data_IF_524975662429
#
_entry.id   IF_524975662429
#
_cell.length_a   1.000
_cell.length_b   1.000
_cell.length_c   1.000
_cell.angle_alpha   90.00
_cell.angle_beta   90.00
_cell.angle_gamma   90.00
#
_symmetry.space_group_name_H-M   'P 1'
#
loop_
_entity.id
_entity.type
_entity.pdbx_description
1 polymer ?
#
# COMPACT_ATOMS: atom_id res chain seq x y z
N UNK A 1 -1.86 -12.42 -23.37
CA UNK A 1 -2.33 -12.14 -22.17
C UNK A 1 -1.50 -11.70 -20.73
N UNK A 2 -1.99 -10.01 -20.99
CA UNK A 2 -0.76 -9.72 -19.51
C UNK A 2 -1.25 -10.08 -18.56
N UNK A 3 0.10 -10.51 -17.90
CA UNK A 3 -0.06 -11.45 -16.59
C UNK A 3 -0.25 -10.06 -15.89
N UNK A 4 -1.17 -9.14 -14.69
CA UNK A 4 -1.37 -8.16 -13.52
C UNK A 4 0.00 -8.62 -13.08
N UNK A 5 0.87 -7.48 -12.70
CA UNK A 5 1.97 -7.69 -11.38
C UNK A 5 1.34 -6.81 -10.53
N UNK A 6 1.21 -6.99 -9.36
CA UNK A 6 1.50 -6.25 -8.28
C UNK A 6 1.17 -6.79 -7.08
N UNK A 7 1.52 -6.00 -5.86
CA UNK A 7 1.87 -6.43 -4.30
C UNK A 7 -0.06 -6.55 -3.84
N UNK A 8 -0.31 -7.32 -3.38
CA UNK A 8 -1.13 -7.51 -2.19
C UNK A 8 -1.90 -6.31 -1.03
N UNK A 9 -2.47 -5.51 -0.97
CA UNK A 9 -2.65 -4.41 -0.23
C UNK A 9 -2.35 -3.11 -0.72
N UNK A 10 -1.48 -3.27 -1.21
CA UNK A 10 -1.03 -2.07 -2.24
C UNK A 10 -1.72 -1.43 -3.67
N UNK A 11 -2.61 -2.69 -3.96
CA UNK A 11 -3.39 -2.70 -5.42
C UNK A 11 -4.64 -1.35 -5.12
N UNK A 12 -4.57 -0.12 -5.77
CA UNK A 12 -5.63 0.55 -5.98
C UNK A 12 -6.63 -0.46 -6.40
N UNK A 13 -8.54 -0.14 -6.31
CA UNK A 13 -9.22 -1.21 -6.71
C UNK A 13 -9.83 -1.01 -7.95
N UNK A 14 -9.18 0.04 -8.75
CA UNK A 14 -9.96 -0.06 -9.87
C UNK A 14 -8.53 -1.16 -10.78
N UNK A 15 -7.77 -2.01 -10.21
CA UNK A 15 -6.61 -2.58 -10.76
C UNK A 15 -6.79 -4.08 -11.72
N UNK A 16 -8.45 -4.42 -11.20
CA UNK A 16 -8.89 -5.64 -12.37
C UNK A 16 -9.54 -4.88 -13.60
N UNK A 17 -9.88 -3.22 -13.99
CA UNK A 17 -10.24 -2.80 -15.22
C UNK A 17 -9.30 -2.73 -16.00
N UNK A 18 -8.15 -3.14 -16.01
CA UNK A 18 -7.17 -2.76 -17.27
C UNK A 18 -6.87 -1.52 -17.33
N UNK A 19 -7.16 -0.69 -16.75
CA UNK A 19 -7.00 1.02 -16.61
C UNK A 19 -6.11 1.15 -15.75
N UNK A 20 -4.62 0.74 -16.48
CA UNK A 20 -3.52 1.36 -15.14
C UNK A 20 -3.42 2.87 -15.71
N UNK A 21 -3.43 3.81 -14.72
CA UNK A 21 -2.71 5.00 -14.46
C UNK A 21 -2.02 5.40 -13.65
N UNK A 22 -1.83 6.82 -13.71
CA UNK A 22 -0.65 7.31 -12.62
C UNK A 22 -1.52 7.54 -10.98
N UNK A 23 -2.55 6.93 -11.57
CA UNK A 23 -3.77 6.98 -10.00
C UNK A 23 -3.05 6.04 -8.47
N UNK A 24 -2.95 4.83 -9.51
CA UNK A 24 -2.96 3.23 -9.09
C UNK A 24 -1.35 3.66 -8.17
N UNK A 25 -0.10 4.46 -8.59
CA UNK A 25 0.43 4.56 -7.75
C UNK A 25 0.47 5.37 -6.28
N UNK A 26 -0.49 6.73 -7.32
CA UNK A 26 -1.02 7.63 -5.57
C UNK A 26 -1.87 6.40 -4.76
N UNK A 27 -2.87 5.49 -4.96
CA UNK A 27 -3.06 4.97 -4.23
C UNK A 27 -2.25 4.39 -3.40
N UNK A 28 -1.17 3.64 -4.07
CA UNK A 28 -0.35 2.72 -3.57
C UNK A 28 0.45 3.78 -2.55
N UNK A 29 0.77 4.94 -2.47
CA UNK A 29 1.67 5.97 -1.90
C UNK A 29 0.63 5.86 -0.69
N UNK A 30 -0.28 6.19 -0.82
CA UNK A 30 -0.82 6.51 0.51
C UNK A 30 -1.33 5.27 1.54
N UNK A 31 -1.28 4.12 1.07
CA UNK A 31 -1.07 3.24 1.48
C UNK A 31 0.16 2.90 2.36
N UNK A 32 1.41 3.53 1.42
CA UNK A 32 2.45 3.52 2.35
C UNK A 32 2.87 4.50 3.95
N UNK A 33 2.23 5.81 3.04
CA UNK A 33 2.09 7.35 4.31
C UNK A 33 1.54 6.55 5.29
N UNK A 34 0.44 5.80 5.14
CA UNK A 34 -0.26 4.62 6.85
C UNK A 34 0.64 3.75 7.52
N UNK A 35 1.20 3.09 6.36
CA UNK A 35 2.36 2.10 7.38
C UNK A 35 3.52 2.81 7.51
N UNK A 36 3.95 3.97 7.10
CA UNK A 36 5.17 4.75 7.74
C UNK A 36 4.39 5.63 9.14
N UNK A 37 3.25 5.86 9.21
CA UNK A 37 2.61 6.49 10.46
C UNK A 37 2.62 5.59 11.30
N UNK A 38 1.70 4.11 11.05
CA UNK A 38 1.37 3.64 12.07
C UNK A 38 2.66 2.54 12.45
N UNK A 39 3.67 2.42 11.82
CA UNK A 39 4.59 1.61 11.88
C UNK A 39 4.12 -0.09 11.78
N UNK A 40 3.35 -0.44 11.02
CA UNK A 40 2.49 -1.28 10.54
C UNK A 40 2.72 -2.07 8.96
N UNK A 41 2.23 -2.85 8.92
CA UNK A 41 2.48 -3.51 7.62
C UNK A 41 0.34 -3.41 6.87
N UNK A 42 0.17 -2.84 5.96
CA UNK A 42 -0.45 -2.79 5.46
C UNK A 42 -1.72 -3.87 5.42
N UNK A 43 -1.10 -5.26 5.94
CA UNK A 43 -1.68 -6.70 5.77
C UNK A 43 -0.61 -7.24 7.29
N UNK A 44 -1.21 -7.14 8.20
CA UNK A 44 -1.00 -8.08 9.19
C UNK A 44 -1.23 -9.14 9.50
N UNK A 45 -1.09 -10.42 9.32
CA UNK A 45 -1.65 -11.45 9.96
C UNK A 45 -1.64 -11.70 11.43
N UNK A 46 -0.84 -10.79 11.68
CA UNK A 46 -0.55 -11.05 13.68
C UNK A 46 -1.72 -10.41 14.42
N UNK A 47 -2.48 -9.75 13.26
CA UNK A 47 -3.38 -8.76 14.21
C UNK A 47 -4.84 -9.46 14.43
N UNK A 48 -5.80 -9.04 15.26
CA UNK A 48 -7.54 -9.57 15.01
C UNK A 48 -7.76 -9.18 13.67
N UNK A 49 -9.03 -9.80 13.29
CA UNK A 49 -9.50 -10.34 11.82
C UNK A 49 -9.93 -8.43 11.32
N UNK A 50 -10.31 -8.04 12.44
CA UNK A 50 -11.00 -6.79 12.24
C UNK A 50 -9.74 -5.96 11.67
N UNK A 51 -9.04 -6.46 12.25
CA UNK A 51 -7.24 -4.95 12.62
C UNK A 51 -6.37 -5.36 11.46
N UNK A 52 -6.52 -6.55 10.19
CA UNK A 52 -5.72 -7.11 9.76
C UNK A 52 -5.44 -6.28 8.35
N UNK A 53 -6.47 -5.40 8.08
CA UNK A 53 -6.07 -4.19 7.18
C UNK A 53 -5.74 -3.28 7.34
N UNK A 54 -5.27 -2.50 7.58
CA UNK A 54 -4.39 -1.59 8.09
C UNK A 54 -5.52 0.24 7.47
N UNK A 55 -6.27 0.04 6.24
CA UNK A 55 -6.87 0.65 5.37
C UNK A 55 -8.46 0.89 5.86
N UNK A 56 -8.98 -0.47 5.89
CA UNK A 56 -10.08 -0.68 6.94
C UNK A 56 -9.98 0.22 8.06
N UNK A 57 -8.89 -0.27 9.04
CA UNK A 57 -9.07 0.40 10.33
C UNK A 57 -8.77 1.64 10.44
N UNK A 58 -7.89 1.88 9.23
CA UNK A 58 -8.12 3.71 9.24
C UNK A 58 -9.35 4.03 8.80
N UNK A 59 -9.95 3.80 8.06
CA UNK A 59 -11.77 4.31 7.41
C UNK A 59 -12.35 3.95 8.76
N UNK A 60 -12.68 2.92 9.41
CA UNK A 60 -13.10 3.57 11.26
C UNK A 60 -12.82 4.26 12.23
N UNK A 61 -11.42 4.31 12.43
CA UNK A 61 -10.77 5.29 13.10
C UNK A 61 -11.02 6.55 12.58
N UNK A 62 -11.20 6.84 11.43
CA UNK A 62 -12.15 8.18 10.73
C UNK A 62 -13.11 8.91 11.26
N UNK A 63 -14.20 7.85 10.56
CA UNK A 63 -15.43 7.84 10.98
C UNK A 63 -15.44 8.02 12.74
N UNK A 64 -14.89 8.08 13.62
CA UNK A 64 -14.81 7.63 15.13
C UNK A 64 -13.98 8.57 15.38
N UNK A 65 -13.24 9.75 14.68
CA UNK A 65 -12.61 11.17 14.95
C UNK A 65 -11.64 10.27 16.12
N UNK A 66 -11.18 9.04 15.88
CA UNK A 66 -9.94 8.54 16.64
C UNK A 66 -8.96 8.26 15.77
N UNK A 67 -8.71 9.32 14.77
CA UNK A 67 -7.14 8.95 13.82
C UNK A 67 -5.70 8.87 14.93
N UNK A 68 -5.52 9.63 16.21
CA UNK A 68 -4.38 9.76 17.17
C UNK A 68 -4.20 8.55 17.34
N UNK A 69 -5.15 7.64 17.45
CA UNK A 69 -4.67 5.97 18.08
C UNK A 69 -3.84 5.06 16.69
N UNK A 70 -4.23 5.91 15.64
CA UNK A 70 -3.09 5.31 14.52
C UNK A 70 -1.65 5.45 14.29
N UNK A 71 -1.43 6.59 14.90
CA UNK A 71 -0.03 6.90 15.24
C UNK A 71 1.05 5.58 16.16
N UNK A 72 2.08 5.70 15.35
CA UNK A 72 3.12 4.69 15.97
C UNK A 72 3.35 4.99 17.64
N UNK A 73 3.17 4.35 18.44
CA UNK A 73 3.60 4.89 19.68
C UNK A 73 5.10 5.10 20.08
N UNK A 74 5.59 3.93 19.31
CA UNK A 74 7.35 4.02 19.29
C UNK A 74 8.10 5.20 18.73
N UNK A 75 7.37 5.72 18.22
CA UNK A 75 8.15 7.07 17.46
C UNK A 75 7.43 8.33 18.36
N UNK A 76 8.58 8.87 19.28
CA UNK A 76 8.28 10.16 20.20
C UNK A 76 8.56 11.27 19.55
N UNK A 77 8.88 11.69 17.84
CA UNK A 77 8.91 12.34 17.09
C UNK A 77 7.57 12.54 16.53
N UNK A 78 6.65 11.59 15.95
CA UNK A 78 5.25 11.64 15.91
C UNK A 78 4.36 11.69 16.60
N UNK A 79 4.70 11.26 17.79
CA UNK A 79 3.45 11.77 19.45
C UNK A 79 3.65 13.26 19.67
N UNK A 80 4.85 13.54 19.38
CA UNK A 80 5.50 15.52 19.58
C UNK A 80 4.40 16.09 18.38
N UNK A 81 4.80 15.55 17.21
CA UNK A 81 4.17 16.11 15.91
C UNK A 81 2.55 16.12 15.89
N UNK A 82 1.75 15.77 16.61
CA UNK A 82 0.77 14.89 16.01
C UNK A 82 -0.38 16.06 15.07
N UNK A 83 -0.42 16.90 15.02
CA UNK A 83 -1.06 17.96 14.05
C UNK A 83 -0.67 17.78 12.65
N UNK A 84 1.04 17.78 12.60
CA UNK A 84 1.47 17.26 10.93
C UNK A 84 1.20 15.86 10.38
N UNK A 85 1.00 14.93 11.78
CA UNK A 85 0.65 13.73 11.17
C UNK A 85 -0.76 13.76 10.73
N UNK A 86 -1.57 14.18 11.66
CA UNK A 86 -2.57 13.91 11.37
C UNK A 86 -2.82 14.35 9.71
N UNK A 87 -2.21 16.08 9.31
CA UNK A 87 -2.05 15.99 8.16
C UNK A 87 -2.11 15.37 7.30
N UNK A 88 -1.00 14.35 7.64
CA UNK A 88 -0.07 13.62 6.66
C UNK A 88 -1.20 12.23 6.62
N UNK A 89 -1.90 11.83 7.76
CA UNK A 89 -3.11 11.04 7.52
C UNK A 89 -4.23 11.23 6.36
N UNK A 90 -4.12 12.87 6.62
CA UNK A 90 -5.65 13.32 6.21
C UNK A 90 -5.19 13.11 4.10
N UNK A 91 -4.66 13.57 3.91
CA UNK A 91 -3.26 13.23 2.70
C UNK A 91 -3.47 12.11 2.18
N UNK A 92 -3.31 11.01 2.65
CA UNK A 92 -3.32 9.51 2.75
C UNK A 92 -4.52 9.14 1.95
N UNK A 93 -5.68 9.46 3.35
CA UNK A 93 -7.15 9.33 3.27
C UNK A 93 -7.75 9.88 1.65
N UNK A 94 -7.23 10.92 1.33
CA UNK A 94 -7.07 12.05 -0.33
C UNK A 94 -6.81 10.74 -0.90
N UNK A 95 -5.34 10.26 -1.41
CA UNK A 95 -5.04 9.49 -2.12
C UNK A 95 -5.58 8.08 -2.16
N UNK A 96 -6.62 7.76 -1.22
CA UNK A 96 -6.75 6.28 -0.68
C UNK A 96 -8.40 5.93 -1.62
N UNK A 97 -8.74 7.63 -2.24
CA UNK A 97 -9.86 7.38 -2.64
C UNK A 97 -10.40 6.08 -3.94
N UNK A 98 -11.51 5.65 -3.13
CA UNK A 98 -11.73 4.35 -4.46
C UNK A 98 -12.39 5.11 -5.61
N UNK A 99 -12.65 6.36 -5.94
CA UNK A 99 -12.41 6.66 -7.52
C UNK A 99 -11.02 7.63 -7.91
N UNK A 100 -10.77 6.80 -8.76
CA UNK A 100 -9.98 7.47 -9.38
C UNK A 100 -9.21 8.69 -9.38
N UNK A 101 -10.39 9.57 -9.72
CA UNK A 101 -10.18 11.24 -10.66
C UNK A 101 -10.74 11.71 -9.12
N UNK A 102 -10.86 11.41 -8.00
CA UNK A 102 -10.74 12.32 -7.04
C UNK A 102 -9.65 12.25 -5.90
N UNK A 103 -8.89 11.16 -6.20
CA UNK A 103 -7.37 10.84 -6.21
C UNK A 103 -6.64 12.61 -6.68
N UNK A 104 -5.94 13.26 -5.64
CA UNK A 104 -4.64 14.36 -6.43
C UNK A 104 -4.29 13.62 -7.22
N UNK A 105 -3.22 14.45 -7.63
CA UNK A 105 -2.16 14.23 -8.54
C UNK A 105 -0.52 14.33 -7.38
N UNK A 106 0.24 13.78 -7.83
CA UNK A 106 1.57 13.57 -7.24
C UNK A 106 1.86 15.05 -6.98
N UNK A 107 1.95 16.11 -7.81
CA UNK A 107 2.58 17.63 -7.86
C UNK A 107 2.14 17.80 -6.41
N UNK A 108 0.47 17.86 -6.07
CA UNK A 108 -0.63 18.57 -5.43
C UNK A 108 -0.33 17.65 -4.01
N UNK A 109 0.01 16.45 -3.85
CA UNK A 109 0.55 15.69 -2.48
C UNK A 109 1.96 15.76 -1.86
N UNK A 110 2.61 16.17 -2.95
CA UNK A 110 4.28 16.91 -2.60
C UNK A 110 4.17 18.21 -2.10
N UNK A 111 3.22 18.81 -2.74
CA UNK A 111 2.89 20.40 -2.29
C UNK A 111 2.38 20.51 -0.88
N UNK A 112 1.38 19.40 -0.70
CA UNK A 112 0.80 18.97 0.75
C UNK A 112 1.64 19.23 1.95
N UNK A 113 2.72 17.76 1.75
CA UNK A 113 3.85 17.63 2.34
C UNK A 113 4.84 18.56 2.50
N UNK A 114 5.15 19.24 1.71
CA UNK A 114 6.54 20.52 1.87
C UNK A 114 5.18 21.73 2.80
N UNK A 115 4.03 21.31 3.03
CA UNK A 115 3.45 22.67 4.01
C UNK A 115 3.09 23.62 3.09
N UNK A 116 3.20 23.57 1.27
CA UNK A 116 2.90 24.39 0.56
C UNK A 116 1.75 24.53 0.45
N UNK A 117 0.69 23.57 0.62
CA UNK A 117 -0.82 23.93 0.60
C UNK A 117 -1.93 23.26 1.63
N UNK A 118 -2.82 23.71 2.00
CA UNK A 118 -3.68 23.03 2.90
C UNK A 118 -4.73 22.08 2.82
N UNK A 119 -5.24 21.15 3.31
CA UNK A 119 -5.87 20.10 2.56
C UNK A 119 -7.09 20.22 2.91
N UNK A 120 -7.67 21.63 3.92
CA UNK A 120 -9.09 21.32 4.33
C UNK A 120 -10.09 21.28 3.92
N UNK A 121 -10.51 21.65 2.83
CA UNK A 121 -11.72 21.19 1.58
C UNK A 121 -12.00 19.57 0.89
N UNK A 122 -11.03 19.30 1.15
CA UNK A 122 -11.09 17.81 -0.02
C UNK A 122 -11.31 16.27 0.28
N UNK A 123 -11.31 16.49 1.77
CA UNK A 123 -11.02 14.66 2.04
C UNK A 123 -12.70 14.41 2.52
N UNK A 124 -13.02 13.43 1.47
CA UNK A 124 -14.00 12.40 2.04
C UNK A 124 -13.38 11.19 2.85
N UNK A 125 -13.80 11.31 4.21
CA UNK A 125 -13.65 10.25 5.31
C UNK A 125 -14.22 9.10 4.29
N UNK A 126 -15.35 8.89 3.63
CA UNK A 126 -15.89 7.53 3.23
C UNK A 126 -14.90 6.78 1.64
N UNK A 127 -13.74 7.01 2.34
CA UNK A 127 -12.76 7.10 0.90
C UNK A 127 -12.88 5.19 0.24
N UNK A 128 -12.94 4.92 1.18
CA UNK A 128 -13.13 3.00 1.01
C UNK A 128 -14.99 3.04 0.06
N UNK A 129 -15.30 3.12 -1.06
CA UNK A 129 -16.24 1.95 -1.45
C UNK A 129 -16.55 0.76 -0.09
N UNK A 130 -17.95 0.64 0.36
CA UNK A 130 -18.22 -0.75 0.53
C UNK A 130 -18.12 -1.80 -0.54
N UNK A 131 -16.57 -2.52 -0.66
CA UNK A 131 -16.74 -3.46 -1.55
C UNK A 131 -18.12 -4.51 -0.61
N UNK A 132 -18.27 -5.24 -1.80
CA UNK A 132 -19.34 -6.07 -1.02
C UNK A 132 -19.46 -6.59 0.32
N UNK A 133 -20.25 -6.47 1.21
CA UNK A 133 -20.27 -8.16 1.96
C UNK A 133 -20.24 -9.25 1.38
N UNK A 134 -18.44 -9.92 1.80
CA UNK A 134 -18.69 -11.26 1.46
C UNK A 134 -20.21 -11.60 1.67
N UNK A 135 -21.44 -12.26 1.42
CA UNK A 135 -22.25 -12.71 2.04
C UNK A 135 -21.67 -13.97 1.92
N UNK A 136 -21.39 -14.08 4.08
CA UNK A 136 -21.08 -15.87 3.59
C UNK A 136 -22.54 -16.84 3.15
N UNK A 137 -22.22 -17.13 2.10
CA UNK A 137 -23.19 -17.85 1.65
C UNK A 137 -22.09 -19.60 1.27
N UNK A 138 -22.12 -20.41 1.97
CA UNK A 138 -21.54 -21.55 2.29
C UNK A 138 -21.53 -22.56 0.71
N UNK A 139 -21.75 -21.64 -0.72
CA UNK A 139 -21.99 -22.44 -1.70
C UNK A 139 -21.22 -21.95 -2.76
N UNK A 140 -20.58 -20.78 -2.82
CA UNK A 140 -20.08 -20.61 -4.19
C UNK A 140 -18.24 -20.91 -4.18
N UNK A 141 -18.10 -22.12 -3.46
CA UNK A 141 -16.53 -22.31 -3.52
C UNK A 141 -16.80 -23.41 -4.67
N UNK A 142 -17.34 -23.78 -5.51
CA UNK A 142 -17.44 -24.84 -6.42
C UNK A 142 -17.27 -24.17 -7.99
N UNK A 143 -16.73 -22.68 -8.11
CA UNK A 143 -16.58 -21.82 -9.59
C UNK A 143 -15.30 -20.85 -9.17
N UNK A 144 -14.32 -21.41 -8.74
CA UNK A 144 -13.23 -20.54 -8.98
C UNK A 144 -12.20 -21.22 -9.68
N UNK A 145 -11.14 -20.18 -10.51
CA UNK A 145 -10.53 -21.23 -11.20
C UNK A 145 -9.25 -21.77 -10.10
N UNK A 146 -9.13 -22.79 -10.46
CA UNK A 146 -7.41 -23.91 -9.28
C UNK A 146 -6.66 -22.77 -9.88
N UNK A 147 -6.22 -21.80 -9.47
CA UNK A 147 -4.99 -20.99 -9.33
C UNK A 147 -4.81 -20.69 -8.26
N UNK A 148 -5.50 -20.94 -6.79
CA UNK A 148 -5.32 -19.73 -6.03
C UNK A 148 -4.82 -20.90 -4.66
N UNK A 149 -4.06 -21.32 -5.13
CA UNK A 149 -3.23 -22.90 -3.93
C UNK A 149 -2.07 -22.35 -3.52
N UNK A 150 -1.21 -21.47 -3.70
CA UNK A 150 -0.08 -20.46 -3.29
C UNK A 150 -0.04 -20.78 -2.34
N UNK A 151 -1.39 -20.04 -1.06
CA UNK A 151 -0.84 -19.60 -0.04
C UNK A 151 -1.65 -20.20 1.55
N UNK A 152 -0.40 -21.59 1.57
CA UNK A 152 0.01 -22.34 2.77
C UNK A 152 1.19 -21.80 3.19
N UNK A 153 1.40 -21.43 3.62
CA UNK A 153 2.95 -20.23 4.68
C UNK A 153 3.95 -21.89 4.24
N UNK A 154 5.21 -21.89 3.51
CA UNK A 154 5.78 -22.65 3.77
C UNK A 154 6.52 -22.06 5.23
N UNK A 155 7.18 -23.32 6.12
CA UNK A 155 7.69 -23.25 7.20
C UNK A 155 9.15 -22.26 6.98
N UNK A 156 9.55 -21.50 7.74
CA UNK A 156 10.28 -20.74 7.87
C UNK A 156 12.19 -21.70 8.14
N UNK A 157 12.35 -22.19 7.00
CA UNK A 157 13.84 -22.74 6.77
C UNK A 157 15.01 -21.69 6.84
N UNK A 158 16.21 -21.70 7.81
CA UNK A 158 17.13 -20.80 8.15
C UNK A 158 17.75 -20.39 7.08
N UNK A 159 17.83 -18.75 6.11
CA UNK A 159 18.48 -18.92 5.36
C UNK A 159 19.93 -18.84 5.32
N UNK A 160 20.66 -19.81 4.82
CA UNK A 160 21.99 -20.01 4.78
C UNK A 160 22.89 -18.94 4.10
N UNK A 161 23.52 -17.56 4.70
CA UNK A 161 23.86 -17.04 3.65
C UNK A 161 25.00 -17.63 2.82
N UNK A 162 25.12 -17.17 1.68
CA UNK A 162 25.62 -17.59 0.19
C UNK A 162 25.98 -16.40 -0.26
N UNK A 163 27.10 -15.60 -0.31
CA UNK A 163 27.69 -14.13 -0.42
C UNK A 163 28.41 -13.94 -2.10
N UNK A 164 27.85 -16.26 -2.40
CA UNK A 164 28.71 -16.28 -3.83
C UNK A 164 27.27 -15.63 -5.10
N UNK A 165 26.43 -15.03 -4.92
CA UNK A 165 25.33 -14.87 -6.24
C UNK A 165 25.42 -13.55 -6.49
N UNK A 166 25.48 -12.73 -6.05
CA UNK A 166 25.50 -10.96 -6.48
C UNK A 166 26.65 -10.78 -7.51
N UNK A 167 28.16 -11.63 -7.01
CA UNK A 167 29.86 -11.26 -7.98
C UNK A 167 29.29 -11.86 -8.96
N UNK A 168 28.84 -12.67 -9.65
CA UNK A 168 28.90 -13.92 -10.75
C UNK A 168 27.67 -12.45 -11.70
N UNK A 169 26.63 -12.33 -11.12
CA UNK A 169 25.66 -11.29 -12.04
C UNK A 169 26.49 -9.61 -12.79
N UNK A 170 27.23 -9.51 -12.00
CA UNK A 170 27.58 -8.11 -11.99
C UNK A 170 28.92 -8.35 -12.73
N UNK A 171 29.75 -9.41 -12.62
CA UNK A 171 30.91 -9.43 -13.86
C UNK A 171 30.53 -9.59 -15.49
N UNK A 172 29.48 -10.43 -15.33
CA UNK A 172 28.65 -10.49 -16.73
C UNK A 172 28.14 -9.09 -17.21
N UNK A 173 27.41 -8.56 -16.16
CA UNK A 173 27.07 -7.51 -16.72
C UNK A 173 28.59 -6.33 -17.37
N UNK A 174 29.52 -6.28 -16.47
CA UNK A 174 30.97 -5.97 -16.86
C UNK A 174 31.71 -5.72 -18.13
N UNK A 175 31.43 -7.28 -18.52
CA UNK A 175 31.90 -7.94 -19.31
C UNK A 175 31.24 -7.60 -21.12
N UNK A 176 29.64 -7.35 -20.56
CA UNK A 176 29.05 -6.89 -22.36
C UNK A 176 29.42 -5.63 -22.26
N UNK A 177 29.83 -4.61 -21.29
CA UNK A 177 29.58 -3.05 -21.23
C UNK A 177 30.83 -2.89 -22.02
N UNK A 178 31.65 -3.69 -22.15
CA UNK A 178 33.27 -3.77 -23.21
C UNK A 178 33.49 -3.92 -23.97
N UNK A 179 32.28 -4.26 -24.46
CA UNK A 179 32.46 -4.45 -26.37
C UNK A 179 31.96 -3.94 -26.95
N UNK A 180 31.18 -2.47 -26.96
CA UNK A 180 30.73 -1.58 -27.75
C UNK A 180 31.51 -0.46 -28.20
N UNK A 181 32.70 -0.73 -27.32
CA UNK A 181 33.59 0.64 -28.18
C UNK A 181 35.37 -0.35 -28.81
N UNK A 182 34.84 -0.66 -29.77
CA UNK A 182 35.54 -0.97 -31.12
C UNK A 182 35.72 -1.94 -31.86
N UNK A 183 34.77 -1.52 -32.90
CA UNK A 183 34.30 -2.68 -34.14
C UNK A 183 33.72 -1.37 -34.85
#
# INVERSE_FOLDING_TARGET
MTVMRGTPGYLAPEWLTSQITEKVDIYSFGVVIMEVISGRRCIDNSQPVERIQLIRLLQEKAQNNHLIDMIDRKSNDMVSNQEEVILMMKLAMWCLQSDCSRRPCMSTAVKVLEGAMAIENWVDYNFLNPVMPVQDNESTYSALPEDYSYFTADPITPVQDNESTCSVHLQHQLYLAQGEVNG
#
